data_IF_470129405044
#
_entry.id   IF_470129405044
#
_cell.length_a   1.000
_cell.length_b   1.000
_cell.length_c   1.000
_cell.angle_alpha   90.00
_cell.angle_beta   90.00
_cell.angle_gamma   90.00
#
_symmetry.space_group_name_H-M   'P 1'
#
loop_
_entity.id
_entity.type
_entity.pdbx_description
1 polymer ?
#
# COMPACT_ATOMS: atom_id res chain seq x y z
N UNK A 1 17.38 -30.57 -0.96
CA UNK A 1 16.25 -31.55 -1.96
C UNK A 1 15.13 -30.82 -3.11
N UNK A 2 15.55 -30.28 -3.97
CA UNK A 2 14.79 -29.46 -5.01
C UNK A 2 13.40 -30.48 -4.98
N UNK A 3 12.14 -29.91 -5.38
CA UNK A 3 11.38 -30.83 -6.35
C UNK A 3 11.67 -31.36 -7.34
N UNK A 4 12.82 -30.68 -8.37
CA UNK A 4 13.44 -31.65 -9.77
C UNK A 4 14.18 -32.68 -9.00
N UNK A 5 14.67 -32.72 -7.91
CA UNK A 5 15.22 -33.85 -7.32
C UNK A 5 14.65 -35.19 -6.76
N UNK A 6 13.25 -34.18 -6.19
CA UNK A 6 12.93 -35.52 -5.86
C UNK A 6 12.00 -36.00 -6.69
N UNK A 7 10.92 -35.37 -7.67
CA UNK A 7 10.56 -35.97 -8.72
C UNK A 7 11.69 -37.37 -9.64
N UNK A 8 12.77 -37.24 -9.91
CA UNK A 8 13.46 -37.71 -9.99
C UNK A 8 13.88 -39.33 -9.55
N UNK A 9 14.09 -39.01 -8.10
CA UNK A 9 14.19 -40.01 -7.32
C UNK A 9 13.09 -40.49 -7.38
N UNK A 10 11.21 -40.45 -7.26
CA UNK A 10 10.44 -41.11 -7.33
C UNK A 10 10.47 -41.66 -8.87
N UNK A 11 11.08 -41.46 -10.05
CA UNK A 11 11.00 -42.12 -10.82
C UNK A 11 12.30 -42.68 -10.91
N UNK A 12 13.30 -42.86 -10.50
CA UNK A 12 13.64 -44.38 -10.05
C UNK A 12 13.26 -45.44 -9.56
N UNK A 13 12.49 -44.96 -8.27
CA UNK A 13 11.45 -45.81 -7.63
C UNK A 13 10.91 -46.35 -8.69
N UNK A 14 10.39 -45.96 -9.05
CA UNK A 14 8.78 -46.08 -10.36
C UNK A 14 9.63 -47.72 -11.25
N UNK A 15 10.69 -46.99 -11.66
CA UNK A 15 11.61 -47.58 -12.83
C UNK A 15 11.89 -49.27 -12.10
N UNK A 16 12.72 -48.96 -11.00
CA UNK A 16 13.19 -50.04 -9.86
C UNK A 16 12.18 -50.74 -9.58
N UNK A 17 10.56 -50.74 -9.47
CA UNK A 17 9.66 -51.61 -9.32
C UNK A 17 9.61 -52.94 -10.32
N UNK A 18 10.08 -52.50 -11.16
CA UNK A 18 9.94 -54.02 -12.21
C UNK A 18 8.25 -54.23 -12.95
N UNK A 19 7.81 -53.13 -12.96
CA UNK A 19 6.72 -52.93 -13.39
C UNK A 19 6.71 -53.56 -14.96
N UNK A 20 5.48 -54.29 -15.71
CA UNK A 20 5.39 -54.60 -17.25
C UNK A 20 5.18 -53.31 -17.78
N UNK A 21 5.50 -52.86 -18.39
CA UNK A 21 5.24 -52.20 -19.48
C UNK A 21 3.61 -51.49 -19.89
N UNK A 22 3.43 -53.05 -20.34
CA UNK A 22 2.62 -53.25 -21.32
C UNK A 22 0.81 -53.08 -20.64
N UNK A 23 0.67 -53.58 -19.48
CA UNK A 23 -0.41 -53.30 -18.30
C UNK A 23 -1.02 -51.64 -18.51
N UNK A 24 -2.18 -51.68 -18.14
CA UNK A 24 -3.02 -50.56 -18.17
C UNK A 24 -2.57 -49.10 -16.47
N UNK A 25 -2.36 -50.53 -15.57
CA UNK A 25 -1.57 -49.69 -14.58
C UNK A 25 -0.26 -49.08 -14.43
N UNK A 26 0.23 -49.69 -15.23
CA UNK A 26 2.12 -48.95 -15.53
C UNK A 26 2.01 -48.04 -16.63
N UNK A 27 0.97 -48.01 -17.32
CA UNK A 27 0.72 -46.62 -18.35
C UNK A 27 0.55 -45.74 -17.36
N UNK A 28 -0.63 -45.91 -16.72
CA UNK A 28 -1.20 -44.88 -15.58
C UNK A 28 -0.15 -44.19 -15.24
N UNK A 29 0.88 -45.49 -14.20
CA UNK A 29 1.71 -44.84 -13.30
C UNK A 29 3.06 -43.71 -14.41
N UNK A 30 3.39 -44.25 -15.62
CA UNK A 30 4.24 -43.40 -16.06
C UNK A 30 3.76 -42.20 -16.78
N UNK A 31 2.71 -42.22 -17.22
CA UNK A 31 1.83 -40.91 -17.20
C UNK A 31 1.61 -39.60 -15.88
N UNK A 32 1.12 -40.73 -14.88
CA UNK A 32 1.21 -39.58 -13.75
C UNK A 32 3.06 -39.04 -13.38
N UNK A 33 4.01 -39.85 -13.23
CA UNK A 33 5.21 -39.75 -13.47
C UNK A 33 5.71 -38.82 -13.94
N UNK A 34 5.64 -38.41 -15.93
CA UNK A 34 5.62 -37.21 -16.48
C UNK A 34 5.03 -36.01 -15.96
N UNK A 35 3.44 -35.92 -15.32
CA UNK A 35 3.05 -35.14 -14.90
C UNK A 35 4.04 -34.63 -13.77
N UNK A 36 4.65 -35.20 -13.30
CA UNK A 36 4.93 -34.59 -11.70
C UNK A 36 6.67 -34.38 -12.27
N UNK A 37 6.88 -34.65 -13.08
CA UNK A 37 8.30 -34.04 -13.99
C UNK A 37 8.22 -32.93 -14.19
N UNK A 38 7.23 -32.55 -14.80
CA UNK A 38 7.07 -31.51 -15.60
C UNK A 38 6.33 -30.34 -14.74
N UNK A 39 5.35 -30.91 -13.40
CA UNK A 39 4.97 -29.99 -12.21
C UNK A 39 6.84 -29.57 -11.77
N UNK A 40 7.22 -30.17 -11.46
CA UNK A 40 8.60 -30.06 -10.60
C UNK A 40 9.43 -29.22 -11.83
N UNK A 41 9.77 -29.21 -12.32
CA UNK A 41 9.77 -28.68 -13.93
C UNK A 41 9.54 -26.81 -13.80
N UNK A 42 8.11 -27.08 -13.80
CA UNK A 42 7.31 -25.37 -14.09
C UNK A 42 7.73 -24.97 -12.83
N UNK A 43 7.63 -25.38 -11.56
CA UNK A 43 7.89 -24.52 -10.11
C UNK A 43 9.17 -24.33 -10.21
N UNK A 44 9.83 -24.77 -10.79
CA UNK A 44 11.47 -24.28 -11.03
C UNK A 44 11.40 -23.48 -11.49
N UNK A 45 10.81 -23.30 -12.64
CA UNK A 45 10.92 -21.85 -13.31
C UNK A 45 10.07 -20.98 -13.07
N UNK A 46 8.98 -21.50 -12.14
CA UNK A 46 7.99 -20.31 -11.16
C UNK A 46 9.32 -19.52 -10.33
N UNK A 47 9.98 -20.66 -9.55
CA UNK A 47 10.40 -19.94 -8.42
C UNK A 47 11.89 -19.03 -8.49
N UNK A 48 12.59 -19.56 -10.19
CA UNK A 48 13.62 -17.80 -10.55
C UNK A 48 12.70 -16.88 -11.29
N UNK A 49 11.45 -17.37 -11.71
CA UNK A 49 10.74 -15.94 -12.39
C UNK A 49 10.12 -15.05 -11.24
N UNK A 50 9.82 -15.89 -10.12
CA UNK A 50 9.41 -14.93 -8.72
C UNK A 50 10.71 -14.25 -7.76
N UNK A 51 11.83 -14.46 -8.03
CA UNK A 51 13.23 -14.35 -7.75
C UNK A 51 13.26 -12.64 -8.32
N UNK A 52 13.18 -12.80 -10.12
CA UNK A 52 13.02 -11.83 -10.89
C UNK A 52 12.21 -10.96 -10.59
N UNK A 53 10.96 -10.97 -10.12
CA UNK A 53 9.61 -9.80 -10.05
C UNK A 53 9.89 -9.31 -9.08
N UNK A 54 10.97 -10.56 -7.90
CA UNK A 54 10.86 -9.08 -6.50
C UNK A 54 12.40 -8.64 -6.73
N UNK A 55 13.15 -8.61 -7.23
CA UNK A 55 14.40 -7.32 -7.85
C UNK A 55 13.90 -6.23 -8.51
N UNK A 56 12.70 -6.74 -9.49
CA UNK A 56 11.40 -5.09 -10.09
C UNK A 56 10.79 -4.58 -9.06
N UNK A 57 10.07 -5.22 -7.99
CA UNK A 57 9.56 -4.90 -7.13
C UNK A 57 10.14 -3.69 -6.37
N UNK A 58 11.83 -4.56 -5.81
CA UNK A 58 13.07 -3.55 -4.98
C UNK A 58 13.24 -2.32 -5.28
N UNK A 59 13.41 -2.44 -7.26
CA UNK A 59 12.78 -1.01 -8.22
C UNK A 59 12.45 -0.01 -8.04
N UNK A 60 11.15 -0.49 -8.03
CA UNK A 60 9.79 0.24 -7.71
C UNK A 60 9.83 0.98 -6.42
N UNK A 61 10.07 0.02 -5.70
CA UNK A 61 9.93 0.20 -3.86
C UNK A 61 10.89 1.84 -4.66
N UNK A 62 12.35 1.76 -4.63
CA UNK A 62 13.76 2.51 -4.63
C UNK A 62 13.00 3.85 -5.90
N UNK A 63 11.97 3.62 -6.45
CA UNK A 63 11.72 4.35 -7.82
C UNK A 63 10.71 5.77 -7.26
N UNK A 64 9.67 4.57 -5.87
CA UNK A 64 8.41 5.56 -5.48
C UNK A 64 9.39 6.19 -4.81
N UNK A 65 9.86 5.96 -3.31
CA UNK A 65 10.39 6.50 -2.46
C UNK A 65 11.63 7.96 -3.36
N UNK A 66 12.25 7.68 -4.68
CA UNK A 66 12.53 9.04 -5.18
C UNK A 66 11.66 9.99 -5.90
N UNK A 67 10.62 9.62 -5.78
CA UNK A 67 9.59 10.68 -6.33
C UNK A 67 8.84 10.75 -4.73
N UNK A 68 9.07 10.12 -3.49
CA UNK A 68 8.21 10.54 -2.53
C UNK A 68 9.22 11.85 -1.83
N UNK A 69 10.54 11.88 -2.14
CA UNK A 69 11.31 12.91 -1.42
C UNK A 69 11.29 14.01 -2.92
N UNK A 70 11.04 13.52 -3.65
CA UNK A 70 10.83 14.87 -5.18
C UNK A 70 9.51 15.71 -4.60
N UNK A 71 8.75 14.96 -4.07
CA UNK A 71 7.29 15.23 -3.99
C UNK A 71 7.49 16.27 -2.60
N UNK A 72 7.24 15.39 -1.80
CA UNK A 72 7.33 16.09 -0.57
C UNK A 72 8.33 17.24 -0.06
N UNK A 73 9.95 17.14 -0.39
CA UNK A 73 10.93 17.25 -0.17
C UNK A 73 11.07 18.97 -1.22
N UNK A 74 10.07 18.81 -2.08
CA UNK A 74 9.77 20.25 -2.80
C UNK A 74 8.81 20.99 -2.10
N UNK A 75 7.77 20.13 -1.61
CA UNK A 75 6.53 21.24 -0.46
C UNK A 75 6.76 21.31 0.90
N UNK A 76 7.88 20.69 0.99
CA UNK A 76 8.41 21.02 2.48
C UNK A 76 9.63 22.03 2.59
N UNK A 77 9.98 22.72 1.71
CA UNK A 77 10.87 23.65 1.85
C UNK A 77 9.94 25.31 1.23
N UNK A 78 8.79 25.26 0.95
CA UNK A 78 7.77 26.22 0.77
C UNK A 78 6.90 26.19 2.30
N UNK A 79 7.59 26.22 3.84
CA UNK A 79 7.18 26.74 5.11
C UNK A 79 6.83 28.35 4.37
N UNK A 80 5.81 28.52 3.64
CA UNK A 80 5.33 29.72 3.64
C UNK A 80 3.95 29.38 3.73
N UNK A 81 3.29 29.20 5.55
CA UNK A 81 2.14 29.80 5.86
C UNK A 81 0.75 30.02 4.93
N UNK A 82 0.60 29.25 4.18
CA UNK A 82 -1.20 28.94 3.73
C UNK A 82 -1.94 28.49 4.97
N UNK A 83 -1.59 29.20 6.47
CA UNK A 83 -2.87 29.18 7.57
C UNK A 83 -3.98 29.26 7.22
N UNK A 84 -5.05 28.10 6.49
CA UNK A 84 -6.05 28.38 5.92
C UNK A 84 -6.97 27.83 7.19
N UNK A 85 -7.89 27.99 8.06
CA UNK A 85 -8.60 27.68 9.03
C UNK A 85 -9.96 26.90 8.34
N UNK A 86 -10.63 26.25 8.70
CA UNK A 86 -11.83 26.03 8.63
C UNK A 86 -12.61 26.33 9.85
N UNK A 87 -13.79 27.39 9.29
CA UNK A 87 -15.16 28.07 9.67
C UNK A 87 -16.32 27.46 9.73
N UNK A 88 -17.02 27.14 10.54
CA UNK A 88 -18.14 26.69 10.08
C UNK A 88 -19.21 28.58 10.47
N UNK A 89 -19.91 29.14 9.54
CA UNK A 89 -20.67 30.04 9.33
C UNK A 89 -21.80 29.92 10.30
N UNK A 90 -22.10 30.21 11.43
CA UNK A 90 -23.56 30.26 12.70
C UNK A 90 -24.32 30.65 11.38
N UNK A 91 -24.73 31.87 10.67
CA UNK A 91 -26.21 32.02 10.46
C UNK A 91 -26.53 30.74 9.33
N UNK A 92 -25.81 30.05 8.45
CA UNK A 92 -26.20 29.42 7.43
C UNK A 92 -25.26 27.85 7.70
N UNK A 93 -24.94 27.66 8.22
CA UNK A 93 -23.93 26.28 8.29
C UNK A 93 -23.16 25.99 7.43
N UNK A 94 -22.34 26.65 6.55
CA UNK A 94 -21.33 26.76 5.16
C UNK A 94 -19.86 26.94 5.71
N UNK A 95 -19.50 25.88 5.17
CA UNK A 95 -18.13 25.61 5.60
C UNK A 95 -17.31 26.63 4.87
N UNK A 96 -16.43 27.38 5.60
CA UNK A 96 -15.46 28.58 4.73
C UNK A 96 -14.22 28.22 4.99
N UNK A 97 -13.31 28.38 3.82
CA UNK A 97 -12.24 28.69 4.43
C UNK A 97 -11.43 29.89 4.57
N UNK A 98 -10.76 30.08 5.56
CA UNK A 98 -10.51 31.31 6.25
C UNK A 98 -8.77 31.04 6.41
N UNK A 99 -8.36 32.43 5.92
CA UNK A 99 -6.33 32.86 5.59
C UNK A 99 -6.40 32.97 6.88
N UNK A 100 -5.21 33.02 7.55
CA UNK A 100 -4.70 33.52 9.03
C UNK A 100 -4.72 34.98 9.13
N UNK A 101 -4.07 36.02 8.17
CA UNK A 101 -4.61 37.60 7.87
C UNK A 101 -5.83 37.33 8.15
N UNK A 102 -6.66 36.65 7.92
CA UNK A 102 -8.25 37.44 7.53
C UNK A 102 -8.85 37.10 9.36
N UNK A 103 -8.19 36.56 10.32
CA UNK A 103 -8.62 36.25 11.01
C UNK A 103 -7.87 37.56 11.96
N UNK A 104 -7.02 37.83 11.69
CA UNK A 104 -5.79 39.12 12.30
C UNK A 104 -6.91 40.50 11.85
N UNK A 105 -7.52 40.03 10.71
CA UNK A 105 -8.50 41.56 10.45
C UNK A 105 -9.98 41.80 10.89
N UNK A 106 -10.72 42.47 11.15
CA UNK A 106 -11.69 43.03 11.03
C UNK A 106 -13.35 41.75 10.87
N UNK A 107 -12.97 40.93 10.74
CA UNK A 107 -13.70 39.69 10.12
C UNK A 107 -14.22 39.78 8.53
N UNK A 108 -14.84 38.56 8.33
CA UNK A 108 -14.99 38.07 6.73
C UNK A 108 -16.75 37.81 6.78
N UNK A 109 -16.85 38.21 5.54
CA UNK A 109 -18.07 38.03 5.13
C UNK A 109 -18.39 36.96 4.48
N UNK A 110 -19.34 35.85 4.99
CA UNK A 110 -19.83 34.28 4.54
C UNK A 110 -20.45 34.57 3.17
N UNK A 111 -19.86 34.07 2.31
CA UNK A 111 -19.87 33.90 0.89
C UNK A 111 -21.32 33.52 0.70
N UNK A 112 -22.12 32.76 1.25
CA UNK A 112 -23.49 32.16 1.01
C UNK A 112 -24.39 33.53 1.39
N UNK A 113 -24.51 33.40 2.99
CA UNK A 113 -25.60 34.29 3.22
C UNK A 113 -25.01 35.78 3.42
N UNK A 114 -23.59 36.51 3.30
CA UNK A 114 -23.56 37.59 3.57
C UNK A 114 -23.34 38.18 4.76
N UNK A 115 -23.55 37.18 5.91
CA UNK A 115 -23.62 37.64 7.20
C UNK A 115 -21.69 37.86 7.38
N UNK A 116 -21.48 39.02 8.30
CA UNK A 116 -19.86 39.37 8.66
C UNK A 116 -19.81 38.56 9.85
N UNK A 117 -18.43 37.48 9.52
CA UNK A 117 -17.82 36.59 10.69
C UNK A 117 -17.03 37.42 11.58
N UNK A 118 -16.81 37.65 12.52
CA UNK A 118 -15.50 38.49 13.07
C UNK A 118 -14.98 37.34 14.31
N UNK A 119 -13.77 37.27 14.43
CA UNK A 119 -13.45 36.54 14.95
C UNK A 119 -12.62 36.84 16.38
N UNK A 120 -13.13 36.43 17.37
CA UNK A 120 -12.78 37.08 18.40
C UNK A 120 -11.17 35.86 19.08
N UNK A 121 -10.40 36.16 18.81
CA UNK A 121 -9.38 35.35 19.71
C UNK A 121 -9.42 35.67 21.21
N UNK A 122 -9.86 34.95 21.85
CA UNK A 122 -10.22 34.98 23.16
C UNK A 122 -8.45 34.53 23.70
N UNK A 123 -7.46 35.53 24.03
CA UNK A 123 -6.56 35.23 24.63
C UNK A 123 -6.67 34.84 25.71
N UNK A 124 -7.65 33.87 25.85
CA UNK A 124 -7.97 33.28 27.76
C UNK A 124 -8.07 31.34 26.98
N UNK A 125 -7.13 30.81 26.65
CA UNK A 125 -7.45 29.37 25.90
C UNK A 125 -5.69 28.99 26.74
N UNK A 126 -5.34 29.29 27.73
CA UNK A 126 -4.49 28.60 28.66
C UNK A 126 -4.07 27.13 28.53
N UNK A 127 -2.70 26.65 28.44
CA UNK A 127 -2.84 25.20 28.23
C UNK A 127 -3.70 24.25 29.49
N UNK A 128 -4.05 23.56 29.46
CA UNK A 128 -4.64 22.69 30.63
C UNK A 128 -5.83 22.61 30.51
N UNK A 129 -6.41 20.85 29.82
CA UNK A 129 -6.76 19.60 29.85
C UNK A 129 -7.13 19.33 28.03
N UNK A 130 -6.29 18.31 27.92
CA UNK A 130 -6.54 17.33 26.94
C UNK A 130 -7.03 16.11 27.70
N UNK A 131 -8.76 16.06 27.15
CA UNK A 131 -9.49 15.20 27.36
C UNK A 131 -8.91 14.09 26.63
N UNK A 132 -8.02 13.36 26.44
CA UNK A 132 -7.28 11.86 26.02
C UNK A 132 -8.67 11.06 26.12
N UNK A 133 -9.63 11.14 25.49
CA UNK A 133 -10.70 10.09 25.14
C UNK A 133 -10.42 9.97 23.77
N UNK A 134 -9.53 8.92 23.31
CA UNK A 134 -9.78 8.50 22.22
C UNK A 134 -9.95 6.68 22.42
N UNK A 135 -10.86 6.34 22.66
CA UNK A 135 -11.33 4.69 22.77
C UNK A 135 -11.76 4.68 21.19
N UNK A 136 -11.21 3.83 20.98
CA UNK A 136 -11.19 2.68 19.93
C UNK A 136 -10.92 2.90 18.82
#
# INVERSE_FOLDING_TARGET
MTLTEKAAYLRGLADGLGLDPEKAETKMFNAIMDVIDDLALTASDTEDDLAVLNEQLDAVDEDLDELEDFVYGFFDEEDDDDDFFEAICPACGEVIYVDSDILEEDGINCPKCNELLVFEMDDACGCGECDDDWTE
#
